data_IF_544676231355
#
_entry.id   IF_544676231355
#
_cell.length_a   1.000
_cell.length_b   1.000
_cell.length_c   1.000
_cell.angle_alpha   90.00
_cell.angle_beta   90.00
_cell.angle_gamma   90.00
#
_symmetry.space_group_name_H-M   'P 1'
#
loop_
_entity.id
_entity.type
_entity.pdbx_description
1 polymer ?
#
# COMPACT_ATOMS: atom_id res chain seq x y z
N UNK A 1 21.38 -2.66 1.19
CA UNK A 1 21.06 -3.87 2.06
C UNK A 1 19.93 -4.29 1.85
N UNK A 2 19.68 -6.08 1.57
CA UNK A 2 18.31 -6.40 0.96
C UNK A 2 17.36 -6.21 2.15
N UNK A 3 15.90 -5.68 1.81
CA UNK A 3 15.14 -5.65 3.06
C UNK A 3 14.11 -7.04 2.70
N UNK A 4 14.04 -7.36 3.99
CA UNK A 4 13.69 -9.11 4.30
C UNK A 4 12.21 -9.37 3.78
N UNK A 5 12.22 -10.51 3.22
CA UNK A 5 10.41 -10.75 2.58
C UNK A 5 9.45 -9.95 3.11
N UNK A 6 9.52 -10.15 4.64
CA UNK A 6 8.15 -9.33 5.67
C UNK A 6 8.46 -8.44 5.38
N UNK A 7 9.60 -7.08 5.26
CA UNK A 7 9.45 -6.01 5.25
C UNK A 7 8.87 -5.48 3.63
N UNK A 8 9.48 -6.30 3.02
CA UNK A 8 8.76 -5.53 1.29
C UNK A 8 7.28 -5.96 1.48
N UNK A 9 6.98 -6.88 2.05
CA UNK A 9 5.33 -6.56 2.01
C UNK A 9 4.69 -5.74 2.88
N UNK A 10 5.16 -5.60 4.13
CA UNK A 10 4.68 -4.69 4.67
C UNK A 10 4.98 -2.87 4.11
N UNK A 11 6.00 -2.88 3.48
CA UNK A 11 5.98 -1.76 2.70
C UNK A 11 5.31 -1.47 1.54
N UNK A 12 5.32 -2.22 0.74
CA UNK A 12 4.00 -2.25 0.06
C UNK A 12 2.73 -1.81 0.32
N UNK A 13 2.67 -1.98 1.91
CA UNK A 13 0.57 -2.24 2.21
C UNK A 13 0.69 -0.58 2.77
N UNK A 14 2.06 -0.27 3.65
CA UNK A 14 2.00 1.32 3.71
C UNK A 14 2.41 2.17 3.11
N UNK A 15 2.85 1.85 2.07
CA UNK A 15 3.03 2.33 0.72
C UNK A 15 2.25 2.61 -0.10
N UNK A 16 1.05 1.67 -0.36
CA UNK A 16 -0.21 2.02 -0.72
C UNK A 16 -0.95 2.70 0.09
N UNK A 17 -0.94 2.58 1.34
CA UNK A 17 -1.89 3.26 1.84
C UNK A 17 -1.46 4.87 2.33
N UNK A 18 -0.28 5.33 2.12
CA UNK A 18 0.55 6.50 1.81
C UNK A 18 0.02 7.25 0.34
N UNK A 19 0.20 6.45 -0.72
CA UNK A 19 -0.27 6.63 -1.77
C UNK A 19 -1.91 7.20 -2.21
N UNK A 20 -2.50 6.57 -1.45
CA UNK A 20 -4.11 6.55 -1.42
C UNK A 20 -4.59 7.68 -0.71
N UNK A 21 -4.25 8.05 0.43
CA UNK A 21 -4.03 9.20 1.20
C UNK A 21 -3.90 10.90 -0.19
N UNK A 22 -2.54 10.45 -0.81
CA UNK A 22 -2.06 11.30 -1.74
C UNK A 22 -3.27 11.18 -2.76
N UNK A 23 -3.70 10.52 -3.04
CA UNK A 23 -4.89 10.67 -4.08
C UNK A 23 -6.50 11.01 -3.31
N UNK A 24 -6.12 11.84 -2.57
CA UNK A 24 -7.60 11.89 -1.38
C UNK A 24 -8.48 10.58 -1.08
N UNK A 25 -7.95 9.56 -1.22
CA UNK A 25 -8.68 8.52 -0.90
C UNK A 25 -8.37 8.02 0.37
N UNK A 26 -8.72 7.86 1.15
CA UNK A 26 -8.88 7.22 2.86
C UNK A 26 -9.60 6.26 3.06
N UNK A 27 -10.34 5.77 2.00
CA UNK A 27 -11.51 4.59 1.89
C UNK A 27 -11.68 4.15 0.81
N UNK A 28 -12.07 2.42 0.73
CA UNK A 28 -12.83 1.93 -0.47
C UNK A 28 -13.39 1.03 -0.25
N UNK A 29 -14.37 0.84 -1.04
CA UNK A 29 -15.49 -0.59 -0.81
C UNK A 29 -14.36 -1.47 -0.84
N UNK A 30 -15.17 -2.69 0.23
CA UNK A 30 -13.89 -3.82 0.46
C UNK A 30 -14.82 -5.10 -1.20
N UNK A 31 -14.33 -5.00 -1.92
CA UNK A 31 -14.56 -5.87 -3.17
C UNK A 31 -13.75 -6.38 -3.99
N UNK A 32 -12.92 -7.66 -2.97
CA UNK A 32 -11.94 -8.59 -2.98
C UNK A 32 -11.46 -8.85 -4.24
N UNK A 33 -12.38 -9.02 -5.40
CA UNK A 33 -12.36 -9.20 -6.72
C UNK A 33 -11.78 -8.03 -7.54
N UNK A 34 -12.38 -6.96 -7.40
CA UNK A 34 -12.03 -5.53 -8.06
C UNK A 34 -10.97 -5.40 -7.50
N UNK A 35 -10.44 -5.12 -6.18
CA UNK A 35 -9.07 -5.26 -5.48
C UNK A 35 -8.09 -5.75 -5.91
N UNK A 36 -8.22 -6.91 -6.03
CA UNK A 36 -6.95 -8.03 -6.59
C UNK A 36 -6.79 -8.09 -8.26
N UNK A 37 -8.10 -7.81 -8.95
CA UNK A 37 -7.39 -7.38 -10.25
C UNK A 37 -7.22 -5.87 -10.56
N UNK A 38 -7.55 -4.89 -9.84
CA UNK A 38 -6.86 -3.51 -10.04
C UNK A 38 -5.50 -3.67 -9.04
N UNK A 39 -5.33 -4.02 -8.27
CA UNK A 39 -4.13 -3.96 -7.61
C UNK A 39 -3.22 -4.71 -8.91
N UNK A 40 -3.11 -5.84 -8.75
CA UNK A 40 -2.80 -6.87 -9.89
C UNK A 40 -2.32 -6.09 -11.15
N UNK A 41 -3.14 -5.13 -11.68
CA UNK A 41 -2.85 -4.77 -13.02
C UNK A 41 -2.28 -3.52 -12.82
N UNK A 42 -1.99 -2.78 -11.80
CA UNK A 42 -1.58 -1.64 -11.06
C UNK A 42 0.42 -2.06 -11.00
N UNK A 43 -0.04 -2.92 -10.19
CA UNK A 43 1.60 -3.35 -9.67
C UNK A 43 2.12 -3.99 -11.25
N UNK A 44 1.72 -5.03 -12.05
CA UNK A 44 2.46 -5.14 -13.46
C UNK A 44 3.41 -3.86 -14.11
N UNK A 45 2.79 -3.11 -14.01
CA UNK A 45 2.95 -1.32 -14.76
C UNK A 45 4.08 -0.62 -14.01
N UNK A 46 4.11 -0.60 -12.63
CA UNK A 46 4.70 -0.09 -11.83
C UNK A 46 6.26 -0.14 -12.00
N UNK A 47 6.50 1.52 -11.70
CA UNK A 47 7.65 1.48 -12.08
C UNK A 47 9.12 0.69 -10.74
N UNK A 48 8.94 1.28 -9.92
CA UNK A 48 8.98 0.08 -8.67
C UNK A 48 9.15 -0.89 -8.20
N UNK A 49 8.58 -1.83 -8.87
CA UNK A 49 7.92 -3.46 -8.51
C UNK A 49 9.46 -4.37 -8.62
N UNK A 50 10.40 -3.91 -9.01
CA UNK A 50 11.76 -4.52 -9.04
C UNK A 50 12.36 -4.85 -7.91
N UNK A 51 12.39 -3.60 -7.01
CA UNK A 51 12.91 -3.28 -5.74
C UNK A 51 12.13 -4.17 -4.56
N UNK A 52 10.58 -5.15 -4.91
CA UNK A 52 9.68 -6.26 -3.95
C UNK A 52 9.85 -7.19 -4.72
N UNK A 53 10.77 -7.69 -4.82
CA UNK A 53 11.12 -8.97 -5.78
C UNK A 53 10.18 -10.43 -4.75
N UNK A 54 10.25 -9.95 -3.68
CA UNK A 54 9.09 -11.20 -2.68
C UNK A 54 7.26 -10.58 -3.13
N UNK A 55 7.18 -9.61 -3.34
CA UNK A 55 5.88 -8.88 -3.83
C UNK A 55 5.60 -9.61 -5.38
N UNK A 56 6.19 -9.27 -6.40
CA UNK A 56 6.39 -10.29 -7.34
C UNK A 56 6.27 -11.40 -7.38
N UNK A 57 6.83 -12.30 -6.84
CA UNK A 57 7.12 -14.03 -6.21
C UNK A 57 5.56 -14.27 -5.78
N UNK A 58 5.10 -13.39 -5.04
CA UNK A 58 4.05 -13.71 -4.18
C UNK A 58 3.01 -13.40 -4.98
N UNK A 59 3.08 -12.17 -6.12
CA UNK A 59 1.73 -11.95 -6.61
C UNK A 59 1.62 -12.81 -7.78
N UNK A 60 2.68 -13.53 -8.13
CA UNK A 60 3.34 -14.55 -9.61
C UNK A 60 2.06 -16.02 -8.81
N UNK A 61 2.51 -16.34 -7.71
CA UNK A 61 2.09 -17.36 -7.79
C UNK A 61 0.41 -17.61 -6.65
N UNK A 62 0.14 -15.72 -7.07
CA UNK A 62 -1.69 -16.20 -6.71
C UNK A 62 -1.77 -15.56 -5.43
N UNK A 63 -1.35 -14.91 -4.72
CA UNK A 63 -1.21 -13.86 -3.95
C UNK A 63 -2.58 -12.50 -4.13
N UNK A 64 -3.51 -12.73 -2.95
CA UNK A 64 -4.37 -11.92 -3.32
C UNK A 64 -3.89 -10.32 -3.01
N UNK A 65 -4.49 -9.52 -4.21
CA UNK A 65 -3.82 -8.23 -4.31
C UNK A 65 -4.55 -7.50 -3.27
N UNK A 66 -5.46 -7.97 -2.84
CA UNK A 66 -5.93 -7.57 -1.35
C UNK A 66 -4.97 -7.91 -0.19
N UNK A 67 -4.41 -8.88 -0.16
CA UNK A 67 -3.55 -9.48 0.85
C UNK A 67 -2.02 -8.59 0.76
N UNK A 68 -1.47 -8.02 -0.59
CA UNK A 68 -0.72 -7.23 -0.87
C UNK A 68 -1.05 -5.75 -0.53
N UNK A 69 -1.80 -5.24 -0.90
CA UNK A 69 -2.32 -3.96 0.08
C UNK A 69 -2.87 -3.48 1.08
N UNK A 70 -3.70 -4.56 1.70
CA UNK A 70 -3.21 -4.26 3.34
C UNK A 70 -2.91 -5.66 4.40
N UNK A 71 -1.74 -5.78 4.12
CA UNK A 71 -0.87 -6.46 4.99
C UNK A 71 -0.68 -5.58 6.64
N UNK A 72 -0.63 -4.28 6.62
CA UNK A 72 -0.27 -3.34 7.27
C UNK A 72 -1.47 -2.94 8.01
N UNK A 73 -2.25 -4.27 8.93
CA UNK A 73 -3.06 -4.06 9.95
C UNK A 73 -2.66 -3.38 11.15
N UNK A 74 -3.48 -2.96 12.00
CA UNK A 74 -3.10 -2.38 13.30
C UNK A 74 -1.97 -3.09 14.25
N UNK A 75 -2.24 -4.22 14.30
CA UNK A 75 -1.25 -5.07 14.95
C UNK A 75 0.21 -5.67 14.20
N UNK A 76 0.07 -4.86 12.96
CA UNK A 76 1.97 -5.43 12.42
C UNK A 76 2.92 -3.95 12.47
N UNK A 77 3.90 -4.78 13.10
CA UNK A 77 5.15 -3.74 12.56
C UNK A 77 5.11 -2.36 11.53
N UNK A 78 4.30 -1.90 11.46
CA UNK A 78 4.17 -0.66 10.01
C UNK A 78 4.39 0.65 11.16
N UNK A 79 5.22 2.06 10.66
CA UNK A 79 5.73 2.69 11.60
C UNK A 79 4.53 3.83 11.49
N UNK A 80 3.94 4.52 9.93
CA UNK A 80 2.58 5.63 9.84
C UNK A 80 1.46 4.95 10.04
N UNK A 81 1.49 3.96 9.25
CA UNK A 81 -0.06 3.72 8.34
C UNK A 81 -0.35 2.44 8.48
N UNK A 82 -1.68 2.19 8.93
CA UNK A 82 -2.30 0.45 9.02
C UNK A 82 -4.00 1.43 8.52
N UNK A 83 -4.12 -0.37 7.75
CA UNK A 83 -5.45 -0.77 7.77
C UNK A 83 -6.12 -1.41 8.51
N UNK A 84 -7.84 -0.58 8.74
CA UNK A 84 -8.45 -1.50 9.05
C UNK A 84 -9.21 -1.92 7.68
N UNK A 85 -9.95 -3.52 7.79
CA UNK A 85 -10.67 -4.23 6.82
C UNK A 85 -11.69 -5.54 7.99
N UNK A 86 -12.11 -4.21 8.86
CA UNK A 86 -13.11 -5.45 10.19
C UNK A 86 -14.45 -4.97 9.51
N UNK A 87 -14.36 -4.22 8.37
CA UNK A 87 -15.95 -3.24 8.20
C UNK A 87 -16.42 -4.07 6.75
N UNK A 88 -17.12 -2.96 6.34
CA UNK A 88 -17.56 -3.38 4.70
C UNK A 88 -16.70 -2.29 3.48
N UNK A 89 -16.09 -1.75 4.82
CA UNK A 89 -14.81 -0.30 3.56
C UNK A 89 -13.19 -1.38 4.27
N UNK A 90 -12.71 -0.64 3.67
CA UNK A 90 -11.00 -0.71 3.87
C UNK A 90 -10.54 0.25 3.82
N UNK A 91 -10.35 1.05 4.93
CA UNK A 91 -9.96 2.24 5.78
C UNK A 91 -8.20 2.56 5.88
N UNK A 92 -7.88 3.87 5.79
CA UNK A 92 -6.22 3.85 6.01
C UNK A 92 -5.92 4.78 7.13
N UNK A 93 -5.88 4.34 8.00
CA UNK A 93 -5.05 5.16 9.68
C UNK A 93 -4.08 5.85 9.67
N UNK A 94 -3.60 7.09 10.11
CA UNK A 94 -2.77 7.58 10.73
C UNK A 94 -2.37 6.62 12.27
N UNK A 95 -0.81 5.75 12.44
CA UNK A 95 -0.92 5.61 14.18
C UNK A 95 -0.84 6.61 15.17
N UNK A 96 -1.26 6.58 16.32
CA UNK A 96 -1.70 7.26 17.42
C UNK A 96 -0.28 8.36 17.79
N UNK A 97 1.22 7.91 16.96
CA UNK A 97 1.86 8.67 17.04
C UNK A 97 2.20 10.10 16.29
N UNK A 98 1.13 9.88 15.42
CA UNK A 98 0.89 11.24 14.15
C UNK A 98 -0.24 11.70 14.75
N UNK A 99 -1.59 11.27 15.34
CA UNK A 99 -2.64 11.91 16.09
C UNK A 99 -2.32 13.15 16.27
N UNK A 100 -3.02 14.14 15.27
CA UNK A 100 -3.13 15.57 15.53
C UNK A 100 -1.87 16.49 15.29
N UNK A 101 -0.72 15.72 14.28
CA UNK A 101 0.19 16.21 13.20
C UNK A 101 0.11 16.05 11.75
N UNK A 102 0.59 17.23 11.45
CA UNK A 102 0.84 17.08 9.82
C UNK A 102 2.01 16.68 9.39
N UNK A 103 2.33 15.59 9.30
CA UNK A 103 2.98 14.80 8.78
C UNK A 103 3.33 14.84 6.99
N UNK A 104 4.67 15.62 7.09
CA UNK A 104 5.28 15.52 5.63
C UNK A 104 4.97 14.32 5.11
N UNK A 105 4.54 14.55 3.55
CA UNK A 105 4.52 12.85 3.09
C UNK A 105 5.67 12.25 2.67
N UNK A 106 6.88 13.12 2.40
CA UNK A 106 7.72 12.96 2.22
C UNK A 106 9.26 11.89 3.22
N UNK A 107 8.79 12.60 4.12
CA UNK A 107 8.98 12.21 5.87
C UNK A 107 8.56 10.86 5.72
N UNK A 108 6.89 10.35 5.47
CA UNK A 108 6.25 9.03 5.76
C UNK A 108 7.55 8.08 4.86
N UNK A 109 7.38 8.65 3.36
CA UNK A 109 7.74 8.05 2.32
C UNK A 109 9.35 7.45 2.28
N UNK A 110 10.36 8.24 3.27
CA UNK A 110 11.73 8.03 3.46
C UNK A 110 11.66 6.97 4.80
N UNK A 111 10.26 6.88 5.48
CA UNK A 111 10.55 6.02 6.37
C UNK A 111 9.78 4.23 6.17
N UNK A 112 9.16 4.76 4.65
CA UNK A 112 8.81 3.32 4.26
C UNK A 112 10.44 2.74 3.57
N UNK A 113 9.88 1.12 3.74
CA UNK A 113 11.10 0.32 3.47
C UNK A 113 11.01 0.26 1.27
N UNK A 114 12.33 0.30 1.13
CA UNK A 114 12.53 0.20 -0.39
C UNK A 114 12.88 1.42 -1.30
N UNK A 115 12.98 2.45 -0.79
CA UNK A 115 13.45 4.18 -1.13
C UNK A 115 12.50 4.41 -2.32
N UNK A 116 11.38 4.26 -1.97
CA UNK A 116 10.25 5.02 -2.64
C UNK A 116 10.22 6.33 -3.00
N UNK A 117 9.61 6.98 -3.20
CA UNK A 117 9.59 8.57 -3.33
C UNK A 117 7.96 8.61 -2.92
N UNK A 118 7.49 9.81 -2.35
CA UNK A 118 6.21 9.86 -2.23
C UNK A 118 5.24 9.66 -3.47
N UNK A 119 5.87 10.26 -4.51
CA UNK A 119 5.47 10.35 -5.72
C UNK A 119 5.17 8.89 -6.77
N UNK A 120 6.25 8.52 -5.83
CA UNK A 120 6.37 6.98 -6.84
C UNK A 120 4.93 6.03 -5.97
N UNK A 121 4.63 6.08 -4.99
CA UNK A 121 3.56 5.53 -4.16
C UNK A 121 2.54 5.70 -4.72
N UNK A 122 2.23 7.53 -4.49
CA UNK A 122 1.08 7.74 -5.15
C UNK A 122 0.94 7.47 -7.06
N UNK A 123 1.51 7.19 -7.60
CA UNK A 123 1.80 6.95 -9.12
C UNK A 123 0.91 4.97 -8.84
N UNK A 124 1.59 4.54 -8.01
CA UNK A 124 0.78 3.42 -8.10
C UNK A 124 -0.68 3.49 -7.62
N UNK A 125 -0.91 4.12 -6.74
CA UNK A 125 -2.34 4.28 -6.56
C UNK A 125 -3.11 4.47 -7.47
N UNK A 126 -2.68 6.03 -8.79
CA UNK A 126 -3.68 6.68 -9.55
C UNK A 126 -3.89 5.50 -10.35
N UNK A 127 -2.61 4.66 -10.65
CA UNK A 127 -2.98 3.93 -11.65
C UNK A 127 -4.03 2.35 -11.22
N UNK A 128 -4.05 2.19 -9.90
CA UNK A 128 -4.67 0.71 -8.87
C UNK A 128 -6.16 1.86 -8.87
N UNK A 129 -6.97 3.02 -8.68
CA UNK A 129 -7.80 3.56 -8.93
C UNK A 129 -8.28 3.58 -9.95
N UNK A 130 -7.91 4.04 -11.26
CA UNK A 130 -8.30 4.24 -12.76
C UNK A 130 -8.76 3.03 -12.92
N UNK A 131 -7.88 1.64 -12.78
CA UNK A 131 -8.75 0.38 -12.56
C UNK A 131 -9.70 0.17 -11.62
N UNK A 132 -10.03 0.21 -10.63
CA UNK A 132 -11.07 0.24 -9.31
C UNK A 132 -12.05 0.58 -9.57
N UNK A 133 -12.04 1.85 -10.44
CA UNK A 133 -13.48 2.97 -11.07
C UNK A 133 -14.45 1.99 -12.56
N UNK A 134 -12.86 1.36 -12.94
CA UNK A 134 -13.83 0.80 -14.63
C UNK A 134 -14.60 -0.09 -14.05
#
# INVERSE_FOLDING_TARGET
MKISPSRQRNAVSEGMALGLLLCDRSMLPFEKWRVDLAFEGAWRGWAYRERFSQVNTDIRNGLDGVWAMTRATQNKQTFNLYWDTSGAEVAVYARPQWAGEEIDEDVIAESIDGGVPASGWQALAEDFLVRFTR
#
